data_IF_245049446974
#
_entry.id   IF_245049446974
#
_cell.length_a   1.000
_cell.length_b   1.000
_cell.length_c   1.000
_cell.angle_alpha   90.00
_cell.angle_beta   90.00
_cell.angle_gamma   90.00
#
_symmetry.space_group_name_H-M   'P 1'
#
loop_
_entity.id
_entity.type
_entity.pdbx_description
1 polymer ?
#
# COMPACT_ATOMS: atom_id res chain seq x y z
N UNK A 1 6.54 21.48 -14.79
CA UNK A 1 5.55 20.90 -14.14
C UNK A 1 5.70 20.92 -12.91
N UNK A 2 4.56 21.15 -11.98
CA UNK A 2 4.27 21.25 -10.51
C UNK A 2 4.78 20.02 -9.29
N UNK A 3 5.30 20.23 -8.75
CA UNK A 3 5.92 19.01 -7.77
C UNK A 3 5.13 18.48 -7.12
N UNK A 4 4.28 19.48 -6.73
CA UNK A 4 2.46 18.40 -6.25
C UNK A 4 1.72 17.38 -7.04
N UNK A 5 1.86 17.90 -8.31
CA UNK A 5 1.28 17.20 -9.53
C UNK A 5 1.72 15.86 -9.66
N UNK A 6 2.77 15.85 -9.76
CA UNK A 6 4.05 14.73 -9.93
C UNK A 6 3.81 13.26 -8.42
N UNK A 7 3.61 14.29 -7.43
CA UNK A 7 3.22 13.36 -5.99
C UNK A 7 2.24 12.86 -6.63
N UNK A 8 1.28 13.63 -6.93
CA UNK A 8 -0.17 12.78 -7.04
C UNK A 8 -0.17 12.17 -8.10
N UNK A 9 0.32 11.92 -8.76
CA UNK A 9 0.39 11.20 -10.35
C UNK A 9 1.00 9.61 -9.88
N UNK A 10 2.12 9.77 -9.00
CA UNK A 10 2.87 8.55 -8.66
C UNK A 10 2.43 8.01 -7.15
N UNK A 11 1.32 8.89 -6.59
CA UNK A 11 0.77 7.89 -5.51
C UNK A 11 -0.85 7.59 -6.08
N UNK A 12 -1.58 7.79 -7.07
CA UNK A 12 -2.69 7.26 -8.15
C UNK A 12 -2.05 6.05 -8.58
N UNK A 13 -0.74 6.60 -9.46
CA UNK A 13 -0.09 4.84 -9.83
C UNK A 13 0.28 3.79 -8.93
N UNK A 14 0.59 3.94 -7.69
CA UNK A 14 0.63 3.49 -7.18
C UNK A 14 -0.40 2.87 -5.79
N UNK A 15 -1.40 3.55 -6.14
CA UNK A 15 -2.69 3.00 -5.49
C UNK A 15 -3.60 1.83 -6.73
N UNK A 16 -3.45 2.28 -7.63
CA UNK A 16 -3.87 1.32 -9.05
C UNK A 16 -3.17 0.25 -9.30
N UNK A 17 -2.33 0.15 -8.81
CA UNK A 17 -0.88 -0.88 -9.13
C UNK A 17 -0.25 -0.99 -10.52
N UNK A 18 -0.38 0.15 -10.93
CA UNK A 18 0.17 0.58 -11.72
C UNK A 18 1.50 0.96 -12.45
N UNK A 19 2.33 1.41 -11.05
CA UNK A 19 3.90 1.99 -11.12
C UNK A 19 4.91 0.98 -11.65
N UNK A 20 5.53 1.36 -12.39
CA UNK A 20 6.89 0.65 -12.31
C UNK A 20 7.88 0.79 -11.00
N UNK A 21 8.20 -0.38 -11.95
CA UNK A 21 9.35 -0.87 -10.48
C UNK A 21 10.59 -0.01 -10.16
N UNK A 22 10.80 0.43 -11.30
CA UNK A 22 12.02 2.05 -11.20
C UNK A 22 11.45 2.93 -10.54
N UNK A 23 9.93 3.15 -10.46
CA UNK A 23 9.53 3.99 -9.42
C UNK A 23 9.18 4.08 -8.17
N UNK A 24 9.13 2.55 -7.91
CA UNK A 24 8.75 2.48 -6.31
C UNK A 24 9.15 3.54 -5.19
N UNK A 25 10.82 3.31 -5.29
CA UNK A 25 11.06 3.71 -4.42
C UNK A 25 10.11 5.77 -4.42
N UNK A 26 10.74 6.40 -5.33
CA UNK A 26 10.05 7.75 -5.20
C UNK A 26 8.70 7.67 -4.49
N UNK A 27 7.37 6.49 -5.53
CA UNK A 27 6.42 6.78 -4.44
C UNK A 27 6.59 6.30 -2.75
N UNK A 28 7.39 5.35 -2.62
CA UNK A 28 7.49 5.04 -1.25
C UNK A 28 7.83 6.13 -0.08
N UNK A 29 8.83 7.34 -1.27
CA UNK A 29 9.38 8.71 -0.48
C UNK A 29 8.13 9.41 -0.21
N UNK A 30 7.36 9.57 -1.10
CA UNK A 30 5.96 10.51 -1.30
C UNK A 30 5.27 9.60 -0.30
N UNK A 31 4.96 8.77 -0.11
CA UNK A 31 4.09 8.26 0.91
C UNK A 31 4.63 8.38 2.23
N UNK A 32 5.84 8.65 2.55
CA UNK A 32 6.47 9.43 3.85
C UNK A 32 6.06 10.54 4.38
N UNK A 33 5.19 11.12 3.46
CA UNK A 33 5.27 12.78 3.95
C UNK A 33 3.41 12.53 4.12
N UNK A 34 2.93 13.85 5.32
CA UNK A 34 1.87 13.89 5.50
C UNK A 34 0.92 13.90 4.61
N UNK A 35 1.54 15.06 3.24
CA UNK A 35 0.57 15.10 2.46
C UNK A 35 0.16 13.69 1.26
N UNK A 36 1.04 12.90 0.89
CA UNK A 36 1.32 12.21 0.58
C UNK A 36 0.13 10.90 1.42
N UNK A 37 0.45 10.87 2.32
CA UNK A 37 -0.43 9.68 3.07
C UNK A 37 -2.04 10.07 2.90
N UNK A 38 -2.23 11.80 3.25
CA UNK A 38 -3.11 12.27 2.88
C UNK A 38 -3.94 12.13 1.84
N UNK A 39 -3.38 12.48 0.62
CA UNK A 39 -3.70 11.78 -0.98
C UNK A 39 -4.02 10.14 -1.08
N UNK A 40 -3.15 9.29 -0.77
CA UNK A 40 -3.29 7.76 -0.04
C UNK A 40 -4.62 7.33 -0.02
N UNK A 41 -4.81 8.01 1.29
CA UNK A 41 -6.30 7.75 2.19
C UNK A 41 -7.13 8.61 1.02
N UNK A 42 -7.81 9.62 0.54
CA UNK A 42 -8.40 9.83 -0.51
C UNK A 42 -8.54 9.38 -1.80
N UNK A 43 -7.61 8.69 -2.28
CA UNK A 43 -8.02 7.90 -3.49
C UNK A 43 -8.69 6.66 -3.05
N UNK A 44 -8.29 5.95 -1.83
CA UNK A 44 -8.40 4.56 -1.81
C UNK A 44 -10.18 4.96 -1.39
N UNK A 45 -10.73 6.19 -0.80
CA UNK A 45 -11.78 6.18 0.05
C UNK A 45 -12.52 6.45 -1.09
N UNK A 46 -12.32 7.45 -2.02
CA UNK A 46 -12.67 7.43 -3.46
C UNK A 46 -12.88 6.16 -4.00
N UNK A 47 -12.34 5.63 -4.39
CA UNK A 47 -12.16 3.73 -5.07
C UNK A 47 -13.34 3.46 -4.61
N UNK A 48 -13.47 3.77 -2.92
CA UNK A 48 -14.15 2.88 -2.17
C UNK A 48 -15.73 3.20 -2.37
N UNK A 49 -16.16 4.25 -2.03
CA UNK A 49 -17.18 4.99 -2.38
C UNK A 49 -17.72 4.28 -4.33
N UNK A 50 -16.75 4.99 -4.62
CA UNK A 50 -17.35 4.41 -6.29
C UNK A 50 -17.52 2.97 -6.72
N UNK A 51 -16.70 1.82 -5.99
CA UNK A 51 -16.81 0.28 -5.67
C UNK A 51 -17.95 0.11 -4.97
N UNK A 52 -18.43 1.01 -3.96
CA UNK A 52 -19.21 0.61 -3.48
C UNK A 52 -20.59 0.12 -3.75
N UNK A 53 -20.10 -1.02 -4.72
CA UNK A 53 -21.93 -2.06 -4.84
C UNK A 53 -21.88 -2.77 -3.71
N UNK A 54 -23.68 -2.77 -3.43
CA UNK A 54 -23.72 -3.44 -2.15
C UNK A 54 -23.62 -4.77 -2.88
N UNK A 55 -22.49 -5.44 -2.29
CA UNK A 55 -21.98 -6.77 -2.23
C UNK A 55 -22.25 -7.03 -1.19
N UNK A 56 -22.67 -8.52 -1.04
CA UNK A 56 -23.43 -9.45 -0.27
C UNK A 56 -22.52 -9.26 1.11
N UNK A 57 -23.62 -8.82 2.10
CA UNK A 57 -22.71 -8.77 3.70
C UNK A 57 -21.68 -10.48 3.84
N UNK A 58 -20.89 -10.28 4.36
CA UNK A 58 -19.85 -11.07 4.62
C UNK A 58 -20.37 -12.12 5.53
N UNK A 59 -20.43 -13.48 5.20
CA UNK A 59 -20.95 -14.82 6.00
C UNK A 59 -20.75 -14.50 7.85
N UNK A 60 -22.06 -14.99 8.35
CA UNK A 60 -21.85 -15.13 9.69
C UNK A 60 -20.24 -15.33 10.41
N UNK A 61 -19.76 -15.03 10.95
CA UNK A 61 -18.29 -14.65 12.29
C UNK A 61 -17.50 -15.06 11.29
N UNK A 62 -17.23 -14.21 10.04
CA UNK A 62 -16.18 -14.13 8.78
C UNK A 62 -15.14 -13.21 9.87
N UNK A 63 -15.81 -12.06 10.50
CA UNK A 63 -14.65 -11.13 11.08
C UNK A 63 -14.16 -11.99 12.05
N UNK A 64 -14.76 -12.77 13.08
CA UNK A 64 -13.81 -13.86 13.64
C UNK A 64 -12.98 -14.45 13.58
N UNK A 65 -13.29 -15.18 12.10
CA UNK A 65 -11.91 -15.91 11.12
C UNK A 65 -10.79 -15.06 10.62
N UNK A 66 -11.50 -14.06 10.34
CA UNK A 66 -10.04 -12.96 9.85
C UNK A 66 -9.30 -12.40 11.00
N UNK A 67 -9.64 -12.49 12.33
CA UNK A 67 -8.97 -11.55 13.44
C UNK A 67 -8.25 -12.81 13.69
N UNK A 68 -8.93 -14.23 14.07
CA UNK A 68 -7.85 -15.37 14.62
C UNK A 68 -6.92 -15.75 13.39
N UNK A 69 -7.17 -15.49 12.14
CA UNK A 69 -5.65 -15.91 10.81
C UNK A 69 -5.08 -14.46 11.15
N UNK A 70 -5.52 -13.51 11.17
CA UNK A 70 -4.59 -12.47 11.73
C UNK A 70 -3.42 -12.46 12.89
N UNK A 71 -4.08 -13.26 13.80
CA UNK A 71 -3.38 -13.60 15.12
C UNK A 71 -2.25 -14.49 15.26
N UNK A 72 -2.89 -15.36 14.32
CA UNK A 72 -1.93 -16.77 14.06
C UNK A 72 -0.90 -16.24 13.05
N UNK A 73 -0.74 -15.11 12.39
CA UNK A 73 0.04 -14.78 11.16
C UNK A 73 1.63 -14.35 12.53
N UNK A 74 2.64 -15.16 12.14
CA UNK A 74 4.04 -14.57 13.03
C UNK A 74 4.53 -13.57 12.51
N UNK A 75 4.35 -12.43 12.74
CA UNK A 75 4.69 -11.16 12.47
C UNK A 75 5.62 -11.09 11.59
N UNK A 76 5.85 -10.86 10.46
CA UNK A 76 6.27 -10.12 9.22
C UNK A 76 7.88 -10.38 9.94
N UNK A 77 9.00 -11.40 9.89
CA UNK A 77 10.17 -11.08 9.97
C UNK A 77 10.53 -10.05 8.83
N UNK A 78 11.47 -8.56 9.59
CA UNK A 78 11.49 -7.55 9.07
C UNK A 78 12.97 -8.88 8.84
N UNK A 79 13.75 -9.04 7.34
CA UNK A 79 14.69 -9.15 6.69
C UNK A 79 15.70 -8.43 7.75
N UNK A 80 16.86 -9.23 8.38
CA UNK A 80 17.94 -8.50 9.08
C UNK A 80 18.56 -7.26 7.92
N UNK A 81 18.81 -6.08 8.03
CA UNK A 81 19.40 -5.26 6.90
C UNK A 81 20.73 -5.34 6.36
N UNK A 82 21.21 -6.88 6.79
CA UNK A 82 22.44 -7.03 6.27
C UNK A 82 22.67 -8.19 5.68
N UNK A 83 21.54 -9.21 4.99
CA UNK A 83 21.73 -9.80 3.97
C UNK A 83 21.41 -9.33 2.80
N UNK A 84 20.91 -7.82 2.70
CA UNK A 84 20.99 -7.01 1.13
C UNK A 84 22.23 -6.80 0.79
N UNK A 85 23.18 -6.47 1.67
CA UNK A 85 24.90 -5.89 1.39
C UNK A 85 25.35 -7.99 0.92
N UNK A 86 25.11 -9.12 1.10
CA UNK A 86 25.80 -10.19 0.81
C UNK A 86 25.66 -10.67 -0.62
N UNK A 87 24.55 -10.06 -1.63
CA UNK A 87 24.00 -10.27 -2.54
C UNK A 87 24.91 -9.10 -3.56
N UNK A 88 26.12 -8.65 -3.39
CA UNK A 88 27.07 -7.98 -3.79
C UNK A 88 28.87 -8.76 -4.24
N UNK A 89 29.13 -8.85 -5.20
CA UNK A 89 30.47 -9.86 -5.59
C UNK A 89 30.74 -10.89 -4.99
N UNK A 90 32.00 -11.44 -6.02
CA UNK A 90 32.12 -11.10 -6.97
C UNK A 90 31.09 -11.78 -8.32
#
# INVERSE_FOLDING_TARGET
MDTQKRLHEHISALADGELSDSERELAFAALDTPEGQAAWCAYHLIGDVLRSTPGGAPSDGFEARLAAALDAESGFHSLPKEQAAAVILP
#
